data_IF_540617173192
#
_entry.id   IF_540617173192
#
_cell.length_a   1.000
_cell.length_b   1.000
_cell.length_c   1.000
_cell.angle_alpha   90.00
_cell.angle_beta   90.00
_cell.angle_gamma   90.00
#
_symmetry.space_group_name_H-M   'P 1'
#
loop_
_entity.id
_entity.type
_entity.pdbx_description
1 polymer ?
#
# COMPACT_ATOMS: atom_id res chain seq x y z
N UNK A 1 20.63 5.36 13.59
CA UNK A 1 18.70 5.28 13.72
C UNK A 1 18.94 4.72 12.57
N UNK A 2 18.29 3.20 12.30
CA UNK A 2 17.54 2.86 11.34
C UNK A 2 16.62 3.14 10.84
N UNK A 3 16.58 2.84 8.92
CA UNK A 3 14.88 3.49 8.51
C UNK A 3 14.53 2.78 8.15
N UNK A 4 12.62 2.91 7.95
CA UNK A 4 11.95 1.90 6.76
C UNK A 4 11.37 3.41 6.06
N UNK A 5 11.70 3.36 5.13
CA UNK A 5 10.72 3.97 4.09
C UNK A 5 9.57 3.27 3.56
N UNK A 6 8.59 3.98 3.73
CA UNK A 6 7.34 2.86 3.16
C UNK A 6 6.62 3.95 1.96
N UNK A 7 5.99 3.41 1.01
CA UNK A 7 5.59 4.08 -0.19
C UNK A 7 4.44 3.56 -1.23
N UNK A 8 3.80 3.94 -1.00
CA UNK A 8 2.43 3.60 -2.24
C UNK A 8 3.13 3.79 -3.18
N UNK A 9 2.59 2.88 -3.93
CA UNK A 9 2.84 2.82 -5.67
C UNK A 9 2.38 4.38 -6.10
N UNK A 10 2.79 4.72 -7.18
CA UNK A 10 2.05 5.77 -7.98
C UNK A 10 1.06 5.45 -8.63
N UNK A 11 0.60 6.50 -9.45
CA UNK A 11 -1.24 6.80 -9.73
C UNK A 11 -1.33 5.25 -10.88
N UNK A 12 -2.16 4.33 -10.12
CA UNK A 12 -2.66 3.28 -11.45
C UNK A 12 -3.83 3.63 -12.41
N UNK A 13 -4.00 3.18 -13.49
CA UNK A 13 -5.08 3.22 -14.56
C UNK A 13 -6.57 3.64 -13.56
N UNK A 14 -6.57 2.48 -12.98
CA UNK A 14 -8.21 3.02 -12.22
C UNK A 14 -8.11 3.54 -11.18
N UNK A 15 -6.93 4.11 -10.35
CA UNK A 15 -6.62 5.71 -9.55
C UNK A 15 -7.53 6.51 -10.58
N UNK A 16 -6.53 7.04 -11.70
CA UNK A 16 -7.19 7.62 -12.63
C UNK A 16 -9.01 7.79 -12.96
N UNK A 17 -9.31 6.44 -12.85
CA UNK A 17 -10.92 6.02 -13.42
C UNK A 17 -11.51 6.12 -12.09
N UNK A 18 -11.16 6.27 -10.89
CA UNK A 18 -11.78 6.22 -9.84
C UNK A 18 -12.09 5.13 -9.51
N UNK A 19 -11.67 4.14 -9.76
CA UNK A 19 -12.16 2.72 -9.53
C UNK A 19 -11.52 1.82 -8.19
N UNK A 20 -12.78 1.09 -7.46
CA UNK A 20 -11.99 0.00 -6.83
C UNK A 20 -10.91 -1.25 -7.01
N UNK A 21 -9.41 -0.73 -6.90
CA UNK A 21 -8.74 -1.63 -7.29
C UNK A 21 -8.60 -3.37 -6.64
N UNK A 22 -8.18 -3.02 -5.56
CA UNK A 22 -8.47 -4.49 -4.78
C UNK A 22 -6.47 -5.26 -4.98
N UNK A 23 -7.20 -6.91 -5.36
CA UNK A 23 -6.35 -7.59 -5.92
C UNK A 23 -6.17 -7.60 -7.60
N UNK A 24 -6.97 -6.74 -8.26
CA UNK A 24 -7.32 -6.60 -9.53
C UNK A 24 -6.11 -6.33 -9.92
N UNK A 25 -5.03 -6.92 -11.08
CA UNK A 25 -3.58 -6.29 -11.38
C UNK A 25 -3.74 -5.47 -12.32
N UNK A 26 -3.76 -3.95 -12.03
CA UNK A 26 -3.68 -3.20 -13.04
C UNK A 26 -2.61 -2.46 -13.03
N UNK A 27 -1.84 -1.88 -14.40
CA UNK A 27 -0.78 -1.24 -14.63
C UNK A 27 -0.78 0.79 -13.59
N UNK A 28 0.61 1.30 -13.86
CA UNK A 28 0.53 2.60 -13.57
C UNK A 28 0.27 3.53 -14.60
N UNK A 29 -0.29 4.35 -14.60
CA UNK A 29 -0.52 5.36 -15.51
C UNK A 29 0.74 5.82 -15.41
N UNK A 30 1.00 7.05 -16.88
CA UNK A 30 1.85 7.62 -17.19
C UNK A 30 2.32 8.65 -16.19
N UNK A 31 1.07 9.26 -15.37
CA UNK A 31 1.58 10.02 -14.54
C UNK A 31 2.11 9.20 -13.11
N UNK A 32 1.54 7.91 -13.05
CA UNK A 32 2.62 7.18 -12.12
C UNK A 32 3.59 6.82 -12.08
N UNK A 33 4.04 6.61 -13.61
CA UNK A 33 5.63 6.41 -13.52
C UNK A 33 6.39 7.63 -13.55
N UNK A 34 5.92 8.60 -13.87
CA UNK A 34 6.60 9.61 -13.61
C UNK A 34 6.70 10.43 -12.37
N UNK A 35 5.78 10.15 -11.02
CA UNK A 35 5.36 10.08 -10.03
C UNK A 35 6.81 9.02 -9.34
N UNK A 36 6.51 7.86 -9.73
CA UNK A 36 7.91 7.26 -8.89
C UNK A 36 9.10 7.61 -9.32
N UNK A 37 9.37 8.41 -10.48
CA UNK A 37 10.42 8.60 -11.05
C UNK A 37 11.23 9.87 -10.18
N UNK A 38 10.32 10.27 -9.98
CA UNK A 38 10.28 11.67 -9.17
C UNK A 38 10.37 11.59 -7.50
N UNK A 39 9.79 10.47 -6.90
CA UNK A 39 11.00 9.78 -6.01
C UNK A 39 11.88 9.05 -5.80
N UNK A 40 12.42 8.36 -6.89
CA UNK A 40 13.62 7.43 -6.77
C UNK A 40 14.76 8.82 -6.85
N UNK A 41 14.31 9.90 -7.48
CA UNK A 41 15.55 11.15 -7.85
C UNK A 41 15.53 12.04 -6.14
N UNK A 42 14.16 11.60 -5.40
CA UNK A 42 14.30 12.90 -4.15
C UNK A 42 14.56 11.85 -3.23
N UNK A 43 14.51 10.23 -3.17
CA UNK A 43 15.03 9.70 -2.26
C UNK A 43 17.34 9.73 -2.59
N UNK A 44 17.73 10.36 -3.95
CA UNK A 44 18.73 10.25 -4.50
C UNK A 44 19.35 11.00 -3.56
N UNK A 45 18.96 12.36 -3.92
CA UNK A 45 19.22 13.64 -2.97
C UNK A 45 19.42 13.34 -2.10
N UNK A 46 18.20 12.68 -1.16
CA UNK A 46 18.20 12.74 0.57
C UNK A 46 19.38 12.15 0.93
N UNK A 47 20.25 10.83 -0.02
CA UNK A 47 20.79 9.94 0.38
C UNK A 47 21.14 8.93 0.74
N UNK A 48 19.49 8.67 -0.08
CA UNK A 48 19.37 6.97 1.00
C UNK A 48 20.02 6.02 0.36
N UNK A 49 20.60 4.97 0.80
CA UNK A 49 20.80 3.83 0.24
C UNK A 49 20.24 2.77 0.89
N UNK A 50 19.74 1.82 0.12
CA UNK A 50 18.81 0.62 0.81
C UNK A 50 19.46 -0.42 0.72
N UNK A 51 19.69 -1.43 2.07
CA UNK A 51 20.01 -2.65 1.68
C UNK A 51 19.14 -3.84 1.11
N UNK A 52 17.89 -3.64 1.08
CA UNK A 52 16.97 -4.54 0.83
C UNK A 52 15.49 -3.87 0.69
N UNK A 53 14.62 -4.47 -0.55
CA UNK A 53 13.55 -3.60 -1.07
C UNK A 53 12.73 -4.59 -0.68
N UNK A 54 11.04 -4.15 -1.12
CA UNK A 54 10.23 -5.61 -0.43
C UNK A 54 8.99 -4.27 -1.23
N UNK A 55 8.37 -5.74 -1.91
CA UNK A 55 6.73 -5.38 -2.24
C UNK A 55 6.16 -6.56 -2.50
N UNK A 56 4.66 -6.18 -3.02
CA UNK A 56 3.94 -7.13 -3.41
C UNK A 56 3.47 -7.43 -4.85
N UNK A 57 2.93 -8.72 -4.87
CA UNK A 57 2.55 -9.40 -6.32
C UNK A 57 2.15 -8.58 -7.37
N UNK A 58 1.30 -7.10 -6.99
CA UNK A 58 0.58 -6.28 -7.97
C UNK A 58 1.40 -5.91 -8.33
N UNK A 59 1.32 -5.73 -9.96
CA UNK A 59 2.15 -4.97 -11.37
C UNK A 59 2.37 -3.51 -10.41
N UNK A 60 1.36 -2.60 -10.21
CA UNK A 60 1.71 -1.26 -10.03
C UNK A 60 2.12 -1.17 -9.01
N UNK A 61 2.71 -1.72 -7.78
CA UNK A 61 3.47 -1.43 -7.02
C UNK A 61 5.03 -2.20 -7.16
N UNK A 62 5.04 -3.11 -8.30
CA UNK A 62 6.77 -3.70 -8.68
C UNK A 62 6.90 -2.69 -9.37
N UNK A 63 6.30 -2.34 -10.62
CA UNK A 63 6.57 -1.47 -11.46
C UNK A 63 7.00 0.13 -10.64
N UNK A 64 6.53 0.48 -9.90
CA UNK A 64 6.59 1.65 -8.92
C UNK A 64 8.05 1.63 -8.49
N UNK A 65 8.68 0.28 -7.65
CA UNK A 65 9.93 0.17 -6.72
C UNK A 65 10.43 -0.61 -7.90
N UNK A 66 10.98 -1.00 -9.32
CA UNK A 66 11.60 -0.89 -10.67
C UNK A 66 12.03 0.54 -10.68
N UNK A 67 10.75 1.25 -11.05
CA UNK A 67 11.39 2.69 -11.13
C UNK A 67 12.49 3.67 -10.46
N UNK A 68 11.72 3.50 -8.99
CA UNK A 68 12.68 3.84 -7.77
C UNK A 68 13.70 3.53 -7.89
N UNK A 69 14.08 2.18 -7.95
CA UNK A 69 15.99 1.50 -7.79
C UNK A 69 16.22 2.05 -8.98
N UNK A 70 16.01 2.07 -10.49
CA UNK A 70 16.34 2.87 -11.83
C UNK A 70 16.99 4.07 -11.40
N UNK A 71 16.00 5.09 -10.60
CA UNK A 71 16.51 6.83 -10.70
C UNK A 71 17.34 6.76 -9.08
N UNK A 72 17.30 5.98 -8.32
CA UNK A 72 18.51 5.98 -7.22
C UNK A 72 19.91 5.13 -8.04
N UNK A 73 19.77 4.39 -8.91
CA UNK A 73 21.16 3.12 -9.35
C UNK A 73 21.07 2.38 -8.52
N UNK A 74 19.91 1.74 -7.76
CA UNK A 74 20.27 0.81 -6.83
C UNK A 74 19.34 -0.71 -7.67
N UNK A 75 19.11 -1.28 -8.60
CA UNK A 75 18.88 -2.25 -9.31
C UNK A 75 19.45 -3.28 -8.62
N UNK A 76 20.89 -3.38 -7.88
CA UNK A 76 21.51 -4.48 -7.90
C UNK A 76 21.06 -4.80 -6.18
N UNK A 77 20.29 -4.57 -5.42
CA UNK A 77 19.58 -4.53 -4.04
C UNK A 77 18.92 -6.17 -4.23
N UNK A 78 18.64 -6.76 -3.17
CA UNK A 78 18.23 -7.32 -3.00
C UNK A 78 16.34 -7.35 -3.10
N UNK A 79 15.37 -7.90 -3.60
CA UNK A 79 14.08 -7.85 -4.06
C UNK A 79 13.16 -8.74 -3.50
N UNK A 80 12.68 -8.52 -1.88
CA UNK A 80 11.36 -9.77 -1.69
C UNK A 80 10.30 -9.53 -2.32
N UNK A 81 9.13 -10.38 -3.08
CA UNK A 81 8.51 -10.31 -3.79
C UNK A 81 7.13 -10.92 -2.21
N UNK A 82 5.94 -9.90 -2.14
CA UNK A 82 5.19 -11.33 -1.08
C UNK A 82 3.50 -10.72 -1.09
N UNK A 83 2.83 -11.40 -1.20
CA UNK A 83 1.29 -11.55 -1.17
C UNK A 83 0.85 -10.66 -0.18
N UNK A 84 1.22 -11.17 0.79
CA UNK A 84 0.92 -10.39 2.11
C UNK A 84 0.96 -8.78 2.16
N UNK A 85 1.69 -8.25 1.09
CA UNK A 85 2.04 -6.82 0.79
C UNK A 85 0.91 -6.30 -0.25
N UNK A 86 0.26 -7.42 -0.60
CA UNK A 86 -0.95 -7.05 -1.35
C UNK A 86 -1.99 -5.56 -0.75
N UNK A 87 -2.72 -5.22 -1.54
CA UNK A 87 -3.30 -4.12 -1.37
C UNK A 87 -4.64 -5.36 -0.39
N UNK A 88 -5.87 -4.45 0.37
CA UNK A 88 -7.21 -4.82 0.75
C UNK A 88 -7.47 -5.40 -0.02
N UNK A 89 -8.57 -6.66 -0.36
CA UNK A 89 -9.02 -7.21 -1.15
C UNK A 89 -10.76 -6.63 -1.00
N UNK A 90 -11.24 -5.72 -1.76
CA UNK A 90 -12.31 -5.19 -1.71
C UNK A 90 -13.22 -6.35 -2.44
N UNK A 91 -13.28 -7.44 -2.90
CA UNK A 91 -14.62 -8.36 -2.48
C UNK A 91 -15.29 -7.83 -4.03
N UNK A 92 -16.65 -7.95 -3.93
CA UNK A 92 -16.97 -7.49 -5.01
C UNK A 92 -17.27 -6.39 -5.64
N UNK A 93 -16.75 -5.58 -4.77
CA UNK A 93 -16.42 -3.81 -5.46
C UNK A 93 -15.67 -3.55 -6.36
N UNK A 94 -14.16 -4.58 -6.14
CA UNK A 94 -13.48 -5.03 -7.09
C UNK A 94 -14.29 -4.27 -8.94
N UNK A 95 -13.14 -3.47 -9.12
CA UNK A 95 -13.82 -3.03 -10.69
C UNK A 95 -15.09 -1.66 -10.86
N UNK A 96 -15.78 -1.78 -9.69
CA UNK A 96 -16.75 -0.32 -9.48
C UNK A 96 -16.11 0.55 -9.67
N UNK A 97 -16.90 1.81 -10.42
CA UNK A 97 -16.10 3.52 -10.02
C UNK A 97 -16.87 3.43 -8.58
N UNK A 98 -16.00 4.34 -7.97
CA UNK A 98 -16.14 4.79 -6.59
C UNK A 98 -17.27 5.45 -6.54
N UNK A 99 -17.62 6.47 -7.12
CA UNK A 99 -18.45 7.24 -7.44
C UNK A 99 -20.24 6.43 -7.83
N UNK A 100 -20.10 6.29 -8.65
CA UNK A 100 -21.35 5.32 -9.28
C UNK A 100 -21.80 4.79 -7.92
N UNK A 101 -20.82 3.97 -7.29
CA UNK A 101 -20.87 2.93 -6.05
C UNK A 101 -21.29 3.67 -4.75
N UNK A 102 -20.98 5.05 -4.58
CA UNK A 102 -21.68 5.99 -3.58
C UNK A 102 -23.08 6.80 -4.08
N UNK A 103 -23.45 6.59 -5.29
CA UNK A 103 -24.92 7.43 -5.66
C UNK A 103 -25.80 6.02 -5.44
N UNK A 104 -24.94 4.98 -5.74
CA UNK A 104 -26.30 3.38 -5.54
C UNK A 104 -26.09 3.16 -4.19
N UNK A 105 -25.21 3.17 -3.25
CA UNK A 105 -25.48 2.84 -1.91
C UNK A 105 -25.13 4.02 -0.86
N UNK A 106 -24.98 5.12 -1.07
CA UNK A 106 -24.84 6.16 -0.26
C UNK A 106 -23.00 6.34 0.31
N UNK A 107 -22.50 7.95 0.33
CA UNK A 107 -21.80 8.03 0.51
C UNK A 107 -20.62 7.24 2.02
N UNK A 108 -21.88 7.21 2.93
CA UNK A 108 -21.49 7.15 4.03
C UNK A 108 -20.97 5.00 4.14
N UNK A 109 -22.31 4.37 3.37
CA UNK A 109 -21.81 3.16 3.22
C UNK A 109 -20.75 3.02 2.47
N UNK A 110 -20.00 3.40 1.28
CA UNK A 110 -19.07 3.67 0.56
C UNK A 110 -17.73 3.72 1.58
N UNK A 111 -17.68 5.09 2.39
CA UNK A 111 -16.96 5.11 3.21
C UNK A 111 -16.12 4.68 4.64
N UNK A 112 -17.44 3.77 5.05
CA UNK A 112 -17.16 2.52 5.57
C UNK A 112 -16.29 1.80 4.99
N UNK A 113 -17.20 1.07 3.74
CA UNK A 113 -15.94 -0.19 2.86
C UNK A 113 -14.76 0.08 2.79
N UNK A 114 -14.31 1.58 2.51
CA UNK A 114 -13.24 1.94 2.36
C UNK A 114 -12.36 1.73 3.37
N UNK A 115 -12.67 2.54 4.63
CA UNK A 115 -12.39 3.03 5.29
C UNK A 115 -12.35 2.50 6.73
N UNK A 116 -13.70 2.17 7.15
CA UNK A 116 -13.52 1.06 8.78
C UNK A 116 -12.41 -0.02 8.72
N UNK A 117 -12.52 -0.38 9.97
CA UNK A 117 -10.93 -0.67 10.67
C UNK A 117 -11.45 -2.71 10.38
N UNK A 118 -12.71 -2.97 10.59
CA UNK A 118 -13.53 -4.24 10.81
C UNK A 118 -14.62 -4.20 10.21
N UNK A 119 -15.31 -3.52 9.08
CA UNK A 119 -16.52 -3.33 7.92
C UNK A 119 -15.69 -4.10 6.43
N UNK A 120 -16.01 -5.44 6.48
CA UNK A 120 -15.33 -5.98 5.02
C UNK A 120 -16.27 -5.54 4.15
N UNK A 121 -16.50 -5.60 2.62
CA UNK A 121 -16.88 -5.77 1.51
C UNK A 121 -18.02 -6.97 1.08
N UNK A 122 -19.09 -6.88 0.55
CA UNK A 122 -19.59 -8.53 0.46
C UNK A 122 -18.12 -9.26 -0.69
N UNK A 123 -18.34 -10.13 -0.29
CA UNK A 123 -16.86 -11.35 -0.63
C UNK A 123 -17.33 -11.91 -2.27
N UNK A 124 -16.30 -12.04 -3.10
CA UNK A 124 -16.54 -12.56 -4.23
C UNK A 124 -17.06 -14.05 -3.70
N UNK A 125 -17.80 -14.68 -4.93
CA UNK A 125 -18.40 -16.09 -5.10
C UNK A 125 -17.01 -16.90 -5.23
N UNK A 126 -17.76 -18.00 -4.96
CA UNK A 126 -16.47 -19.30 -4.74
C UNK A 126 -15.63 -19.33 -6.63
N UNK A 127 -17.05 -19.16 -7.06
CA UNK A 127 -16.70 -19.43 -8.54
C UNK A 127 -16.27 -17.68 -9.70
N UNK A 128 -16.40 -17.44 -8.86
CA UNK A 128 -16.26 -15.55 -9.43
C UNK A 128 -14.73 -15.83 -10.01
N UNK A 129 -14.14 -15.29 -11.44
CA UNK A 129 -13.24 -15.60 -11.82
C UNK A 129 -12.10 -14.60 -11.39
N UNK A 130 -12.06 -13.70 -10.41
CA UNK A 130 -11.94 -12.79 -9.81
C UNK A 130 -11.15 -13.31 -8.36
N UNK A 131 -11.40 -14.85 -7.89
CA UNK A 131 -10.85 -15.22 -6.77
C UNK A 131 -9.63 -15.64 -6.99
N UNK A 132 -8.86 -15.14 -6.24
CA UNK A 132 -7.08 -15.65 -5.81
C UNK A 132 -6.82 -16.94 -6.32
N UNK A 133 -7.98 -17.78 -6.03
CA UNK A 133 -7.08 -19.41 -6.07
C UNK A 133 -7.22 -19.90 -7.51
N UNK A 134 -7.79 -19.05 -9.05
CA UNK A 134 -7.72 -18.90 -10.05
C UNK A 134 -6.28 -18.12 -10.62
N UNK A 135 -6.04 -17.74 -10.01
CA UNK A 135 -4.66 -16.63 -10.10
C UNK A 135 -3.29 -17.56 -10.14
N UNK A 136 -2.60 -17.71 -11.12
CA UNK A 136 -1.43 -18.71 -10.77
C UNK A 136 -0.52 -18.12 -9.84
N UNK A 137 -0.29 -16.55 -9.30
CA UNK A 137 0.68 -16.03 -8.75
C UNK A 137 0.06 -16.49 -7.26
N UNK A 138 -0.50 -17.40 -6.87
CA UNK A 138 -0.94 -17.42 -5.87
C UNK A 138 -1.07 -19.29 -5.74
N UNK A 139 -0.72 -19.95 -6.35
CA UNK A 139 -0.54 -21.34 -6.39
C UNK A 139 -0.04 -21.95 -5.31
N UNK A 140 0.89 -21.18 -4.41
CA UNK A 140 1.81 -22.19 -3.75
C UNK A 140 1.14 -21.18 -2.68
N UNK A 141 0.02 -20.66 -2.37
CA UNK A 141 -0.65 -19.86 -1.14
C UNK A 141 -1.68 -20.82 -0.35
N UNK A 142 -1.88 -21.36 0.84
CA UNK A 142 -2.89 -22.23 0.78
C UNK A 142 -3.99 -21.72 0.58
N UNK A 143 -5.17 -22.32 0.46
CA UNK A 143 -6.34 -21.70 -0.11
C UNK A 143 -7.20 -20.93 0.76
N UNK A 144 -6.96 -21.25 1.71
CA UNK A 144 -7.51 -21.13 2.81
C UNK A 144 -7.09 -19.77 3.60
N UNK A 145 -6.01 -19.31 3.00
CA UNK A 145 -5.25 -17.94 3.47
C UNK A 145 -5.52 -17.24 2.50
N UNK A 146 -6.57 -17.66 1.02
CA UNK A 146 -6.87 -16.26 -0.03
C UNK A 146 -7.66 -15.49 0.31
N UNK A 147 -7.70 -14.69 0.35
CA UNK A 147 -9.11 -13.72 0.37
C UNK A 147 -10.05 -13.67 -0.22
N UNK A 148 -11.15 -13.60 -0.06
CA UNK A 148 -12.51 -13.54 -0.86
C UNK A 148 -13.08 -11.78 -0.96
N UNK A 149 -12.44 -10.99 0.21
CA UNK A 149 -13.01 -10.03 0.67
C UNK A 149 -12.06 -10.12 2.16
N UNK A 150 -11.73 -8.82 2.12
CA UNK A 150 -10.90 -7.96 3.44
C UNK A 150 -11.94 -6.88 4.52
N UNK A 151 -11.69 -6.53 5.30
CA UNK A 151 -11.39 -5.74 6.37
C UNK A 151 -10.24 -4.78 6.43
N UNK A 152 -9.93 -3.70 6.87
CA UNK A 152 -8.58 -3.39 6.74
C UNK A 152 -7.68 -4.24 8.05
N UNK A 153 -8.64 -4.44 9.32
CA UNK A 153 -7.97 -6.01 10.47
C UNK A 153 -7.95 -6.86 9.76
N UNK A 154 -8.70 -7.54 8.47
CA UNK A 154 -7.82 -8.77 8.26
C UNK A 154 -6.52 -8.36 7.03
N UNK A 155 -6.63 -7.30 6.51
CA UNK A 155 -5.48 -6.60 5.97
C UNK A 155 -4.31 -7.11 6.91
N UNK A 156 -4.39 -6.15 8.17
CA UNK A 156 -3.36 -6.26 9.17
C UNK A 156 -3.10 -7.68 9.43
N UNK A 157 -4.07 -8.50 10.10
CA UNK A 157 -3.74 -9.69 10.31
C UNK A 157 -2.62 -10.35 9.37
N UNK A 158 -3.28 -10.33 8.37
CA UNK A 158 -2.29 -10.62 6.75
C UNK A 158 -0.78 -10.45 6.68
N UNK A 159 -0.40 -9.14 7.13
CA UNK A 159 0.72 -8.18 6.89
C UNK A 159 1.24 -8.43 8.41
N UNK A 160 0.72 -8.55 9.82
CA UNK A 160 2.09 -8.22 10.49
C UNK A 160 2.92 -9.72 10.49
N UNK A 161 2.09 -11.26 10.76
CA UNK A 161 3.19 -11.63 10.36
C UNK A 161 4.66 -11.84 9.68
N UNK A 162 4.68 -11.19 8.56
CA UNK A 162 5.24 -10.99 7.31
C UNK A 162 6.16 -9.85 8.00
N UNK A 163 5.40 -8.67 8.43
CA UNK A 163 6.29 -7.26 8.72
C UNK A 163 7.11 -7.81 9.68
N UNK A 164 6.93 -8.69 11.06
CA UNK A 164 7.51 -9.24 12.39
C UNK A 164 8.73 -10.25 11.88
N UNK A 165 8.56 -10.98 10.94
CA UNK A 165 8.84 -12.36 10.80
C UNK A 165 10.26 -11.85 9.81
N UNK A 166 10.11 -11.26 8.77
CA UNK A 166 10.58 -10.38 7.30
C UNK A 166 11.65 -9.42 7.32
N UNK A 167 10.16 -8.41 7.45
CA UNK A 167 11.23 -6.81 7.28
C UNK A 167 11.01 -6.44 8.16
N UNK A 168 11.01 -5.98 9.02
CA UNK A 168 11.83 -5.53 10.70
C UNK A 168 12.59 -5.97 11.14
N UNK A 169 12.92 -7.45 11.25
CA UNK A 169 14.37 -8.11 11.05
C UNK A 169 15.56 -7.71 10.02
N UNK A 170 15.19 -7.52 9.06
CA UNK A 170 16.45 -6.96 7.87
C UNK A 170 17.03 -5.96 8.47
N UNK A 171 16.12 -4.76 9.81
CA UNK A 171 16.88 -3.83 9.65
C UNK A 171 18.27 -3.97 10.86
N UNK A 172 18.37 -5.37 11.36
CA UNK A 172 19.53 -6.07 12.09
C UNK A 172 20.58 -5.75 10.89
N UNK A 173 20.37 -5.93 10.03
CA UNK A 173 21.27 -6.05 8.85
C UNK A 173 21.99 -4.69 7.70
N UNK A 174 20.71 -4.31 7.79
CA UNK A 174 20.66 -2.97 6.58
C UNK A 174 20.45 -1.19 7.81
N UNK A 175 20.96 -0.23 7.40
CA UNK A 175 20.62 0.97 7.82
C UNK A 175 19.44 1.73 7.57
N UNK A 176 19.12 0.56 6.04
CA UNK A 176 17.72 1.45 5.39
C UNK A 176 16.74 -0.21 4.87
N UNK A 177 15.90 -0.05 4.87
CA UNK A 177 15.08 -0.71 3.73
C UNK A 177 13.78 -0.06 3.04
N UNK A 178 13.33 -0.49 2.00
CA UNK A 178 12.22 0.42 1.08
C UNK A 178 11.03 -1.20 1.12
N UNK A 179 9.97 -0.05 1.33
CA UNK A 179 8.80 -1.13 1.49
C UNK A 179 7.71 -0.31 0.09
N UNK A 180 7.91 -1.11 -0.48
CA UNK A 180 6.34 -0.76 -1.70
C UNK A 180 5.36 -1.07 -2.12
N UNK A 181 4.11 -0.75 -1.90
CA UNK A 181 3.43 -1.37 -1.20
C UNK A 181 1.49 -0.19 -1.50
N UNK A 182 0.50 -0.65 -0.80
CA UNK A 182 -0.49 0.08 -1.21
C UNK A 182 -1.16 0.86 0.03
N UNK A 183 -2.52 1.67 -0.29
CA UNK A 183 -2.67 2.78 0.75
C UNK A 183 -3.40 1.82 1.91
N UNK A 184 -3.62 0.56 1.80
CA UNK A 184 -4.43 -0.13 3.17
C UNK A 184 -3.54 -1.32 3.64
N UNK A 185 -2.32 -1.46 2.35
CA UNK A 185 -1.45 -2.12 3.11
C UNK A 185 -0.29 -1.49 4.37
N UNK A 186 -0.27 -0.14 3.62
CA UNK A 186 0.98 0.60 4.63
C UNK A 186 -0.12 1.00 5.59
N UNK A 187 -1.03 1.14 5.61
CA UNK A 187 -1.93 2.44 6.69
C UNK A 187 -2.11 0.73 7.88
N UNK A 188 -2.11 -0.69 7.70
CA UNK A 188 -1.74 -1.56 8.67
C UNK A 188 -0.39 -1.94 9.22
N UNK A 189 0.81 -1.40 8.71
CA UNK A 189 1.97 -1.27 9.16
C UNK A 189 2.06 0.06 10.09
N UNK A 190 1.64 0.99 9.59
CA UNK A 190 1.55 2.51 9.77
C UNK A 190 0.95 2.37 11.08
N UNK A 191 -0.62 2.03 11.53
CA UNK A 191 -1.32 1.77 12.46
C UNK A 191 -0.41 0.87 13.34
N UNK A 192 -0.04 -0.30 13.11
CA UNK A 192 0.91 -1.08 14.26
C UNK A 192 2.29 0.13 14.87
N UNK A 193 2.76 0.78 13.83
CA UNK A 193 3.92 1.35 14.29
C UNK A 193 3.35 2.46 15.23
N UNK A 194 2.75 2.99 14.99
CA UNK A 194 2.49 4.42 15.53
C UNK A 194 0.94 4.16 16.82
N UNK A 195 0.31 3.00 16.93
CA UNK A 195 -0.49 2.81 17.80
C UNK A 195 -1.94 3.86 17.55
N UNK A 196 -2.21 3.92 16.25
CA UNK A 196 -3.47 4.62 15.97
C UNK A 196 -4.30 3.60 16.21
N UNK A 197 -5.34 4.29 17.00
CA UNK A 197 -6.93 3.73 17.00
C UNK A 197 -7.71 2.87 15.78
N UNK A 198 -8.41 2.02 15.96
CA UNK A 198 -9.14 2.02 14.55
C UNK A 198 -10.31 2.59 14.28
N UNK A 199 -10.54 3.75 15.20
CA UNK A 199 -11.48 4.62 14.87
C UNK A 199 -10.70 5.75 14.20
N UNK A 200 -9.70 6.19 14.37
CA UNK A 200 -8.20 6.79 14.07
C UNK A 200 -8.07 6.61 12.95
N UNK A 201 -7.67 5.67 12.53
CA UNK A 201 -6.91 5.17 11.35
C UNK A 201 -7.91 5.02 10.21
N UNK A 202 -9.45 5.27 10.44
CA UNK A 202 -10.35 5.49 9.31
C UNK A 202 -9.85 6.71 8.51
N UNK A 203 -9.54 7.99 9.61
CA UNK A 203 -9.00 9.22 8.73
C UNK A 203 -7.70 9.39 8.26
N UNK A 204 -7.21 8.41 8.40
CA UNK A 204 -5.43 8.22 8.07
C UNK A 204 -5.08 8.39 6.85
N UNK A 205 -4.86 9.27 6.06
CA UNK A 205 -4.82 9.16 4.35
C UNK A 205 -3.34 9.33 3.83
N UNK A 206 -2.69 8.35 3.16
CA UNK A 206 -1.45 7.90 2.62
C UNK A 206 -1.46 8.40 1.08
N UNK A 207 -0.94 9.59 0.53
CA UNK A 207 -0.86 9.89 -0.82
C UNK A 207 -0.13 8.81 -1.43
N UNK A 208 -0.58 8.74 -2.78
CA UNK A 208 0.49 8.05 -3.69
C UNK A 208 1.73 8.73 -4.05
N UNK A 209 3.14 7.70 -4.10
CA UNK A 209 4.24 8.63 -4.53
C UNK A 209 4.86 9.43 -3.68
N UNK A 210 4.50 9.43 -2.58
CA UNK A 210 5.26 10.38 -1.13
C UNK A 210 6.20 8.99 0.16
N UNK A 211 7.29 10.07 -0.15
CA UNK A 211 7.94 8.19 0.81
C UNK A 211 7.77 8.69 2.47
N UNK A 212 7.34 8.06 3.01
CA UNK A 212 7.30 7.73 4.40
C UNK A 212 8.23 7.31 5.19
N UNK A 213 9.23 7.92 6.19
CA UNK A 213 10.00 7.73 6.28
C UNK A 213 10.22 7.22 8.21
N UNK A 214 10.26 5.87 8.42
CA UNK A 214 9.88 5.74 9.79
C UNK A 214 11.44 5.49 10.07
N UNK A 215 11.53 6.20 11.87
CA UNK A 215 12.50 5.84 12.50
C UNK A 215 13.13 4.83 13.45
N UNK A 216 13.98 3.93 13.39
CA UNK A 216 13.83 3.23 14.64
C UNK A 216 15.34 3.52 15.06
N UNK A 217 15.44 2.99 16.60
CA UNK A 217 16.67 2.60 17.25
C UNK A 217 17.48 1.67 17.77
N UNK A 218 18.30 1.20 17.91
CA UNK A 218 19.01 -0.13 17.79
C UNK A 218 18.76 -1.05 18.29
N UNK A 219 17.44 -1.01 19.01
CA UNK A 219 16.74 -2.02 19.61
C UNK A 219 15.36 -2.48 18.74
N UNK A 220 15.75 -1.36 17.52
CA UNK A 220 14.54 -1.77 16.49
C UNK A 220 12.76 -1.13 16.92
N UNK A 221 13.23 0.17 17.60
CA UNK A 221 11.75 0.06 18.58
C UNK A 221 11.51 1.62 17.62
N UNK A 222 10.23 2.21 17.59
CA UNK A 222 9.88 3.29 16.56
C UNK A 222 10.24 4.35 17.56
N UNK A 223 11.14 5.50 16.75
CA UNK A 223 11.64 6.50 17.52
C UNK A 223 10.91 7.75 16.83
N UNK A 224 10.74 7.47 15.55
CA UNK A 224 9.79 8.67 15.12
C UNK A 224 9.48 8.11 13.47
N UNK A 225 8.71 9.59 13.08
CA UNK A 225 8.55 9.29 11.53
C UNK A 225 8.25 10.76 10.90
N UNK A 226 8.67 10.69 9.08
CA UNK A 226 8.02 11.92 8.70
C UNK A 226 8.16 11.75 7.27
N UNK A 227 7.08 12.71 6.44
CA UNK A 227 7.06 12.20 4.80
C UNK A 227 8.17 13.09 4.33
N UNK A 228 8.67 12.45 3.57
CA UNK A 228 9.55 13.54 2.29
C UNK A 228 8.97 14.29 1.17
N UNK A 229 9.18 15.79 1.28
CA UNK A 229 8.63 16.25 -0.07
C UNK A 229 8.22 17.65 0.86
N UNK A 230 7.54 18.81 0.23
CA UNK A 230 6.99 19.74 0.20
C UNK A 230 6.17 19.35 1.30
N UNK A 231 5.74 20.34 2.26
CA UNK A 231 4.97 19.80 3.89
C UNK A 231 3.31 20.17 2.87
N UNK A 232 3.13 21.30 2.09
CA UNK A 232 1.86 22.11 1.83
C UNK A 232 1.53 20.47 0.42
N UNK A 233 2.30 20.31 -0.21
CA UNK A 233 1.80 19.26 -1.53
C UNK A 233 1.52 18.50 -1.05
N UNK A 234 1.88 17.75 -0.09
CA UNK A 234 1.79 16.41 1.21
C UNK A 234 0.44 16.75 1.65
N UNK A 235 0.22 17.78 2.15
CA UNK A 235 -1.35 17.99 3.03
C UNK A 235 -2.65 18.32 1.49
N UNK A 236 -2.43 18.82 0.46
CA UNK A 236 -2.75 18.62 -0.55
C UNK A 236 -3.35 17.57 -1.19
N UNK A 237 -2.38 16.85 -1.27
CA UNK A 237 -2.41 15.24 -1.66
C UNK A 237 -3.15 14.44 -0.86
N UNK A 238 -3.05 14.21 0.47
CA UNK A 238 -4.02 13.77 1.53
C UNK A 238 -5.13 14.15 1.18
N UNK A 239 -5.20 15.45 1.33
CA UNK A 239 -6.74 15.64 1.17
C UNK A 239 -7.38 15.33 -0.31
N UNK A 240 -6.78 15.00 -0.97
CA UNK A 240 -7.27 14.42 -2.27
C UNK A 240 -7.57 13.32 -2.35
N UNK A 241 -6.77 12.47 -1.46
CA UNK A 241 -7.23 11.00 -1.15
C UNK A 241 -8.29 10.65 0.02
N UNK A 242 -8.65 11.71 0.81
CA UNK A 242 -10.10 11.54 1.47
C UNK A 242 -11.22 11.65 0.74
N UNK A 243 -10.80 12.92 -0.51
CA UNK A 243 -11.77 13.61 -1.22
C UNK A 243 -12.58 12.38 -2.45
N UNK A 244 -11.36 11.43 -2.46
CA UNK A 244 -12.17 10.05 -3.51
C UNK A 244 -13.59 9.54 -2.84
N UNK A 245 -14.22 9.25 -4.11
CA UNK A 245 -15.32 8.46 -3.72
C UNK A 245 -16.28 9.19 -2.69
N UNK A 246 -16.32 10.52 -3.03
CA UNK A 246 -17.94 11.39 -2.59
C UNK A 246 -18.20 11.99 -3.70
N UNK A 247 -19.75 12.34 -3.34
CA UNK A 247 -20.43 13.00 -4.30
C UNK A 247 -20.09 14.26 -4.90
N UNK A 248 -19.64 14.73 -5.79
CA UNK A 248 -19.26 16.22 -6.27
C UNK A 248 -20.56 16.64 -6.66
#
# INVERSE_FOLDING_TARGET
MKKVVLLRHGESTWNRENRFTGWTDVDLSEKGVAEAARVGELLRKEGFLFGHAYTSYLKRAVKTLDVVLDKLDQDWIPVSKSWRLNEKHYGMLQGLNKRETAEKYGDEQVHIWRRSYDVAPAPLGEEDPRNPRFDPRYRDVPEAELPRTESLSDTVARIMPYWKCEILPALAHHDAILVVAHGNSLRGIIKHLKGISDEAISEFNLPTAVPYVFEFDEGLNYAGDRFLGDPDEIARLMAAVADQGRKG
#
